data_IF_695188761908
#
_entry.id   IF_695188761908
#
_cell.length_a   1.000
_cell.length_b   1.000
_cell.length_c   1.000
_cell.angle_alpha   90.00
_cell.angle_beta   90.00
_cell.angle_gamma   90.00
#
_symmetry.space_group_name_H-M   'P 1'
#
loop_
_entity.id
_entity.type
_entity.pdbx_description
1 polymer ?
#
# COMPACT_ATOMS: atom_id res chain seq x y z
N UNK A 1 -19.26 -3.07 40.47
CA UNK A 1 -19.30 -4.89 40.26
C UNK A 1 -18.42 -4.93 39.12
N UNK A 2 -17.41 -5.68 39.22
CA UNK A 2 -16.51 -6.50 38.39
C UNK A 2 -16.84 -7.15 37.21
N UNK A 3 -16.97 -6.73 35.88
CA UNK A 3 -17.51 -7.06 34.98
C UNK A 3 -16.98 -9.03 34.84
N UNK A 4 -17.82 -9.59 34.42
CA UNK A 4 -17.25 -11.01 34.55
C UNK A 4 -16.02 -11.21 33.68
N UNK A 5 -14.74 -12.35 33.73
CA UNK A 5 -14.13 -12.48 33.18
C UNK A 5 -14.78 -13.48 31.94
N UNK A 6 -13.87 -13.06 30.53
CA UNK A 6 -14.07 -13.91 29.36
C UNK A 6 -12.89 -15.09 29.51
N UNK A 7 -13.78 -15.96 29.53
CA UNK A 7 -12.17 -17.48 29.96
C UNK A 7 -12.18 -18.06 28.09
N UNK A 8 -10.92 -17.92 28.36
CA UNK A 8 -10.48 -18.67 26.82
C UNK A 8 -10.17 -20.29 26.91
N UNK A 9 -9.53 -19.93 28.40
CA UNK A 9 -8.76 -21.60 29.03
C UNK A 9 -9.67 -21.83 30.54
N UNK A 10 -10.33 -22.71 30.37
CA UNK A 10 -11.03 -23.10 31.94
C UNK A 10 -9.51 -23.63 32.81
N UNK A 11 -8.32 -23.44 32.19
CA UNK A 11 -6.85 -24.16 33.04
C UNK A 11 -6.03 -22.98 33.14
N UNK A 12 -6.62 -21.77 32.97
CA UNK A 12 -5.78 -20.32 32.47
C UNK A 12 -5.02 -20.23 33.49
N UNK A 13 -4.06 -19.57 33.37
CA UNK A 13 -3.17 -19.56 34.35
C UNK A 13 -2.83 -17.71 34.37
N UNK A 14 -3.13 -16.96 33.69
CA UNK A 14 -3.04 -15.59 33.18
C UNK A 14 -4.37 -14.92 33.19
N UNK A 15 -4.26 -13.47 33.58
CA UNK A 15 -5.36 -12.63 33.10
C UNK A 15 -4.60 -11.60 32.28
N UNK A 16 -4.85 -11.40 30.73
CA UNK A 16 -4.85 -10.10 29.77
C UNK A 16 -5.46 -9.34 30.55
N UNK A 17 -5.58 -7.76 30.67
CA UNK A 17 -5.95 -7.31 30.72
C UNK A 17 -5.54 -5.96 29.26
N UNK A 18 -6.76 -4.94 28.68
CA UNK A 18 -6.63 -4.40 27.97
C UNK A 18 -5.85 -2.74 28.44
N UNK A 19 -4.91 -2.43 28.14
CA UNK A 19 -4.21 -0.74 28.49
C UNK A 19 -4.79 0.21 27.16
N UNK A 20 -5.60 1.03 28.20
CA UNK A 20 -6.38 2.17 27.35
C UNK A 20 -5.25 3.33 27.47
N UNK A 21 -6.17 4.29 27.13
CA UNK A 21 -5.72 5.92 27.73
C UNK A 21 -5.55 6.35 29.13
N UNK A 22 -7.15 5.61 29.46
CA UNK A 22 -7.55 5.82 30.50
C UNK A 22 -7.25 5.35 31.70
N UNK A 23 -6.23 4.37 31.68
CA UNK A 23 -5.92 3.00 32.43
C UNK A 23 -6.42 1.79 32.25
N UNK A 24 -6.41 0.51 33.03
CA UNK A 24 -6.26 -0.64 32.64
C UNK A 24 -8.00 -0.81 32.30
N UNK A 25 -8.34 -1.64 31.34
CA UNK A 25 -9.43 -2.21 30.57
C UNK A 25 -10.50 -2.64 32.06
N UNK A 26 -11.64 -3.13 32.44
CA UNK A 26 -12.35 -3.49 33.45
C UNK A 26 -12.02 -5.23 33.27
N UNK A 27 -12.66 -5.53 32.23
CA UNK A 27 -12.77 -6.69 31.64
C UNK A 27 -11.57 -7.37 31.22
N UNK A 28 -11.63 -8.61 31.90
CA UNK A 28 -9.93 -9.50 31.67
C UNK A 28 -10.48 -10.55 30.80
N UNK A 29 -9.51 -11.30 30.78
CA UNK A 29 -9.52 -12.48 29.82
C UNK A 29 -8.54 -13.67 30.36
N UNK A 30 -9.39 -14.73 31.03
CA UNK A 30 -8.08 -15.82 31.36
C UNK A 30 -7.88 -16.85 30.39
N UNK A 31 -6.70 -16.91 30.29
CA UNK A 31 -5.53 -17.61 29.32
C UNK A 31 -4.50 -18.16 29.85
N UNK A 32 -4.00 -19.57 29.16
CA UNK A 32 -2.91 -20.24 29.54
C UNK A 32 -1.72 -19.44 28.65
N UNK A 33 -0.56 -19.26 29.94
CA UNK A 33 0.74 -18.63 29.90
C UNK A 33 1.15 -19.22 28.21
N UNK A 34 1.48 -20.89 28.29
CA UNK A 34 1.72 -21.33 27.31
C UNK A 34 1.46 -21.10 26.20
N UNK A 35 0.06 -20.98 26.21
CA UNK A 35 -0.55 -21.50 24.91
C UNK A 35 0.11 -19.83 24.09
N UNK A 36 -0.26 -18.82 24.93
CA UNK A 36 0.32 -17.41 24.73
C UNK A 36 1.99 -17.43 24.29
N UNK A 37 3.07 -17.89 24.54
CA UNK A 37 4.24 -17.84 24.91
C UNK A 37 4.40 -18.82 23.85
N UNK A 38 4.00 -19.53 23.28
CA UNK A 38 3.83 -20.49 21.62
C UNK A 38 3.53 -19.63 20.83
N UNK A 39 2.70 -18.86 20.59
CA UNK A 39 2.22 -18.00 20.31
C UNK A 39 2.66 -16.90 19.12
N UNK A 40 3.13 -15.76 20.72
CA UNK A 40 3.81 -14.89 20.25
C UNK A 40 5.07 -14.57 20.88
N UNK A 41 6.68 -14.61 20.56
CA UNK A 41 7.90 -14.63 20.99
C UNK A 41 7.39 -13.07 22.01
N UNK A 42 6.93 -12.68 21.34
CA UNK A 42 6.80 -11.08 22.04
C UNK A 42 6.17 -11.31 23.78
N UNK A 43 5.25 -12.10 23.72
CA UNK A 43 4.26 -12.44 25.06
C UNK A 43 4.84 -13.35 25.58
N UNK A 44 5.77 -14.31 25.22
CA UNK A 44 6.56 -15.22 26.02
C UNK A 44 7.49 -14.33 27.01
N UNK A 45 8.19 -13.43 26.08
CA UNK A 45 9.25 -12.82 27.05
C UNK A 45 8.85 -11.68 28.12
N UNK A 46 7.46 -11.05 27.67
CA UNK A 46 6.87 -9.97 28.74
C UNK A 46 6.13 -11.29 29.78
N UNK A 47 5.76 -12.54 29.10
CA UNK A 47 5.22 -12.85 30.91
C UNK A 47 6.64 -13.69 31.63
N UNK A 48 8.14 -14.15 30.73
CA UNK A 48 9.05 -14.06 31.35
C UNK A 48 9.49 -13.15 32.38
N UNK A 49 9.48 -12.04 31.89
CA UNK A 49 10.11 -10.83 32.86
C UNK A 49 8.73 -10.69 33.84
N UNK A 50 7.49 -11.07 33.63
CA UNK A 50 6.22 -10.67 34.86
C UNK A 50 6.65 -11.73 35.74
N UNK A 51 6.96 -12.48 35.28
CA UNK A 51 7.41 -14.22 36.53
C UNK A 51 8.53 -13.92 37.30
N UNK A 52 9.91 -12.64 36.47
CA UNK A 52 10.87 -12.32 37.52
C UNK A 52 10.90 -11.49 38.02
N UNK A 53 9.45 -10.74 38.22
CA UNK A 53 9.16 -10.02 39.36
C UNK A 53 8.78 -9.84 40.75
N UNK A 54 9.48 -9.21 41.58
CA UNK A 54 9.17 -9.20 42.92
C UNK A 54 7.43 -9.44 43.13
N UNK A 55 6.71 -8.98 42.48
CA UNK A 55 4.86 -9.04 42.49
C UNK A 55 4.36 -10.48 41.57
N UNK A 56 5.53 -11.26 41.48
CA UNK A 56 4.81 -12.68 41.37
C UNK A 56 4.50 -13.55 42.70
N UNK A 57 4.61 -13.49 43.90
CA UNK A 57 4.90 -13.81 45.34
C UNK A 57 3.53 -13.61 45.88
N UNK A 58 2.53 -12.78 45.84
CA UNK A 58 1.24 -12.54 46.40
C UNK A 58 0.23 -13.69 45.18
N UNK A 59 0.38 -13.93 44.01
CA UNK A 59 -0.79 -14.20 43.14
C UNK A 59 -0.16 -15.56 42.36
N UNK A 60 -1.34 -16.34 42.07
CA UNK A 60 -1.28 -17.60 41.30
C UNK A 60 -1.39 -17.44 40.39
N UNK A 61 -2.20 -16.13 39.70
CA UNK A 61 -2.60 -15.95 38.99
C UNK A 61 -1.90 -14.24 38.10
N UNK A 62 -1.04 -14.62 37.11
CA UNK A 62 -0.44 -13.84 35.80
C UNK A 62 -1.62 -12.78 35.90
N UNK A 63 -1.17 -11.29 35.65
CA UNK A 63 -1.76 -10.04 35.41
C UNK A 63 -0.62 -9.61 34.10
N UNK A 64 -1.46 -9.47 33.00
CA UNK A 64 -0.54 -9.27 31.65
C UNK A 64 -1.43 -8.05 31.52
N UNK A 65 -0.79 -6.66 30.88
CA UNK A 65 -1.29 -5.45 30.67
C UNK A 65 -0.70 -6.13 28.96
N UNK A 66 -1.77 -5.74 28.17
CA UNK A 66 -1.23 -5.79 26.59
C UNK A 66 -2.20 -4.46 26.20
N UNK A 67 -0.90 -4.09 25.52
CA UNK A 67 -1.76 -2.68 24.43
C UNK A 67 -2.00 -2.78 23.02
N UNK A 68 -3.09 -2.65 22.67
CA UNK A 68 -3.92 -2.77 21.43
C UNK A 68 -3.42 -1.94 20.84
N UNK A 69 -3.01 -1.70 19.14
CA UNK A 69 -2.55 -0.61 18.40
C UNK A 69 -3.82 -0.58 17.50
N UNK A 70 -4.81 -0.49 17.58
CA UNK A 70 -6.28 0.08 16.51
C UNK A 70 -7.26 -0.17 18.12
N UNK A 71 -6.82 -0.36 19.59
CA UNK A 71 -8.14 -0.37 20.51
C UNK A 71 -9.44 -1.49 19.89
N UNK A 72 -8.77 -2.10 19.48
CA UNK A 72 -10.15 -3.38 18.57
C UNK A 72 -9.80 -4.45 19.33
N UNK A 73 -11.03 -5.07 20.10
CA UNK A 73 -11.33 -6.10 21.04
C UNK A 73 -11.36 -6.96 20.33
N UNK A 74 -12.26 -6.65 18.89
CA UNK A 74 -12.11 -8.41 18.18
C UNK A 74 -11.35 -8.74 17.22
N UNK A 75 -10.28 -8.36 17.66
CA UNK A 75 -8.98 -8.59 16.66
C UNK A 75 -8.20 -9.22 18.26
N UNK A 76 -8.45 -8.83 19.40
CA UNK A 76 -7.73 -9.43 20.46
C UNK A 76 -8.18 -10.87 20.65
N UNK A 77 -9.72 -10.73 20.88
CA UNK A 77 -10.33 -12.10 21.07
C UNK A 77 -10.24 -13.13 19.79
N UNK A 78 -10.01 -12.90 18.32
CA UNK A 78 -9.93 -13.47 17.43
C UNK A 78 -8.14 -14.52 17.41
N UNK A 79 -7.42 -13.53 18.05
CA UNK A 79 -5.89 -13.37 18.41
C UNK A 79 -5.92 -14.94 19.26
N UNK A 80 -6.42 -14.77 20.56
CA UNK A 80 -6.72 -15.31 21.43
C UNK A 80 -7.01 -17.15 20.79
N UNK A 81 -8.33 -16.71 20.17
CA UNK A 81 -8.92 -17.89 19.77
C UNK A 81 -8.28 -18.59 19.14
N UNK A 82 -7.46 -18.27 18.22
CA UNK A 82 -6.49 -18.54 17.33
C UNK A 82 -5.40 -19.81 18.37
N UNK A 83 -4.56 -18.86 19.11
CA UNK A 83 -3.25 -18.99 20.23
C UNK A 83 -4.12 -20.36 21.49
N UNK A 84 -5.17 -20.29 21.09
CA UNK A 84 -5.78 -21.15 22.24
C UNK A 84 -6.31 -22.35 21.64
N UNK A 85 -6.28 -22.44 19.98
CA UNK A 85 -7.12 -23.85 19.06
C UNK A 85 -8.65 -23.78 19.06
N UNK A 86 -9.32 -22.80 19.66
CA UNK A 86 -10.53 -22.82 19.70
C UNK A 86 -11.31 -22.68 17.74
N UNK A 87 -10.61 -23.17 17.17
CA UNK A 87 -10.89 -22.81 15.42
C UNK A 87 -12.19 -23.15 15.38
N UNK A 88 -13.20 -22.96 15.97
CA UNK A 88 -14.74 -23.08 15.71
C UNK A 88 -15.24 -22.11 15.92
N UNK A 89 -14.48 -20.68 16.65
CA UNK A 89 -14.52 -19.51 16.70
C UNK A 89 -13.97 -18.62 15.74
N UNK A 90 -13.46 -19.48 14.72
CA UNK A 90 -12.84 -18.34 13.89
C UNK A 90 -13.50 -18.42 12.42
N UNK A 91 -13.81 -17.01 12.47
CA UNK A 91 -14.55 -16.67 11.38
C UNK A 91 -14.25 -16.74 9.98
N UNK A 92 -15.14 -17.96 8.51
CA UNK A 92 -14.96 -18.17 7.62
C UNK A 92 -14.46 -16.90 6.56
N UNK A 93 -15.04 -15.41 7.11
CA UNK A 93 -15.07 -14.49 6.26
C UNK A 93 -14.83 -13.32 7.54
N UNK A 94 -13.39 -12.43 6.80
CA UNK A 94 -12.97 -11.05 7.32
C UNK A 94 -13.00 -9.87 6.81
N UNK A 95 -13.96 -8.84 7.01
CA UNK A 95 -13.46 -7.65 6.05
C UNK A 95 -12.22 -7.23 6.28
N UNK A 96 -12.21 -5.97 5.13
CA UNK A 96 -10.34 -5.62 4.59
C UNK A 96 -10.54 -4.91 6.50
N UNK A 97 -11.32 -3.98 7.12
CA UNK A 97 -10.87 -3.20 8.17
C UNK A 97 -10.40 -4.41 9.58
N UNK A 98 -10.70 -5.56 9.49
CA UNK A 98 -11.22 -6.54 10.59
C UNK A 98 -9.34 -7.64 10.25
N UNK A 99 -9.58 -7.91 8.97
CA UNK A 99 -8.21 -8.52 8.69
C UNK A 99 -7.24 -7.31 8.52
N UNK A 100 -6.75 -6.33 8.45
CA UNK A 100 -6.10 -5.14 9.02
C UNK A 100 -5.52 -5.12 10.25
N UNK A 101 -6.57 -5.05 11.42
CA UNK A 101 -6.26 -5.23 12.98
C UNK A 101 -5.74 -6.36 13.50
N UNK A 102 -6.25 -6.99 12.54
CA UNK A 102 -5.74 -8.46 13.33
C UNK A 102 -4.37 -8.83 12.52
N UNK A 103 -3.84 -8.12 11.77
CA UNK A 103 -2.34 -8.36 11.07
C UNK A 103 -1.73 -7.13 11.49
N UNK A 104 -2.12 -6.07 11.75
CA UNK A 104 -1.07 -5.11 12.92
C UNK A 104 -1.21 -5.71 14.06
N UNK A 105 -1.99 -6.37 14.86
CA UNK A 105 -2.17 -6.86 15.87
C UNK A 105 -1.20 -7.61 16.07
N UNK A 106 -1.03 -8.81 14.88
CA UNK A 106 0.18 -10.16 15.21
C UNK A 106 1.18 -9.40 14.42
N UNK A 107 1.24 -8.44 14.13
CA UNK A 107 2.49 -7.44 13.55
C UNK A 107 3.40 -7.14 15.40
N UNK A 108 2.84 -6.55 15.72
CA UNK A 108 3.04 -5.78 16.91
C UNK A 108 3.47 -7.26 18.03
N UNK A 109 2.90 -8.08 18.17
CA UNK A 109 3.44 -9.03 19.03
C UNK A 109 4.19 -10.20 18.21
N UNK A 110 4.83 -10.28 16.68
CA UNK A 110 5.46 -11.33 16.20
C UNK A 110 4.65 -12.37 15.88
N UNK A 111 3.58 -12.46 15.62
CA UNK A 111 2.86 -13.81 15.61
C UNK A 111 2.15 -13.86 13.99
N UNK A 112 2.63 -13.22 13.26
CA UNK A 112 1.70 -12.77 12.04
C UNK A 112 1.58 -14.50 10.87
N UNK A 113 2.62 -15.34 11.31
CA UNK A 113 2.32 -16.74 10.74
C UNK A 113 1.26 -17.58 11.65
N UNK A 114 0.89 -17.11 12.57
CA UNK A 114 -0.23 -18.35 12.97
C UNK A 114 -1.38 -18.06 11.81
N UNK A 115 -1.62 -16.93 11.10
CA UNK A 115 -2.48 -17.07 10.47
C UNK A 115 -2.59 -17.48 9.01
N UNK A 116 -1.52 -18.34 8.89
CA UNK A 116 -1.54 -19.04 7.89
C UNK A 116 -2.20 -19.89 7.25
N UNK A 117 -2.85 -20.44 7.90
CA UNK A 117 -4.31 -21.22 7.95
C UNK A 117 -5.42 -20.87 7.14
N UNK A 118 -5.34 -19.64 7.31
CA UNK A 118 -7.23 -19.02 6.96
C UNK A 118 -6.31 -17.77 5.87
N UNK A 119 -5.18 -17.35 6.07
CA UNK A 119 -4.82 -16.13 5.29
C UNK A 119 -5.63 -15.87 3.79
N UNK A 120 -5.30 -17.47 3.01
CA UNK A 120 -5.13 -17.75 2.03
C UNK A 120 -7.00 -17.15 1.71
N UNK A 121 -7.78 -18.02 2.52
CA UNK A 121 -9.59 -17.81 2.38
C UNK A 121 -10.09 -16.94 2.51
N UNK A 122 -9.90 -15.75 3.48
CA UNK A 122 -9.40 -15.08 4.22
C UNK A 122 -9.56 -13.51 3.15
N UNK A 123 -8.30 -13.81 2.09
CA UNK A 123 -8.02 -12.72 1.21
C UNK A 123 -8.89 -13.05 -0.22
N UNK A 124 -9.33 -13.92 -0.49
CA UNK A 124 -10.05 -14.55 -1.35
C UNK A 124 -11.46 -14.30 -1.28
N UNK A 125 -11.79 -13.94 -0.44
CA UNK A 125 -13.56 -13.46 0.38
C UNK A 125 -13.62 -12.01 0.43
N UNK A 126 -12.23 -10.82 0.08
CA UNK A 126 -12.87 -9.75 0.36
C UNK A 126 -13.05 -9.02 -0.90
N UNK A 127 -14.55 -9.08 -0.61
CA UNK A 127 -15.47 -8.54 -2.21
C UNK A 127 -15.19 -6.77 -2.26
N UNK A 128 -15.63 -6.40 -3.32
CA UNK A 128 -15.38 -4.95 -3.60
C UNK A 128 -14.51 -4.36 -4.27
N UNK A 129 -14.11 -3.46 -5.77
CA UNK A 129 -13.08 -2.68 -5.50
C UNK A 129 -12.66 -1.67 -4.58
N UNK A 130 -11.92 -1.55 -3.61
CA UNK A 130 -11.02 -1.22 -2.74
C UNK A 130 -10.88 0.09 -3.33
N UNK A 131 -11.28 1.39 -2.48
CA UNK A 131 -10.58 2.63 -2.76
C UNK A 131 -10.27 3.36 -1.47
N UNK A 132 -9.48 4.45 -1.56
CA UNK A 132 -9.17 5.31 -0.82
C UNK A 132 -8.19 4.72 0.93
N UNK A 133 -8.56 4.93 2.08
CA UNK A 133 -7.80 3.73 2.99
C UNK A 133 -7.82 2.90 2.93
N UNK A 134 -8.99 1.87 1.66
CA UNK A 134 -8.74 0.52 1.89
C UNK A 134 -7.34 -0.32 1.12
N UNK A 135 -6.95 0.75 0.25
CA UNK A 135 -6.15 0.11 -0.94
C UNK A 135 -4.67 0.19 0.10
N UNK A 136 -4.78 1.39 0.87
CA UNK A 136 -3.69 0.88 2.22
C UNK A 136 -3.58 -0.27 2.69
N UNK A 137 -4.87 -0.15 3.48
CA UNK A 137 -5.13 -1.13 4.37
C UNK A 137 -4.61 -2.75 3.26
N UNK A 138 -5.80 -3.21 2.25
CA UNK A 138 -5.10 -4.11 1.77
C UNK A 138 -3.15 -4.59 1.12
N UNK A 139 -3.11 -3.49 0.78
CA UNK A 139 -1.49 -3.09 0.88
C UNK A 139 -0.71 -4.02 2.06
N UNK A 140 -0.96 -2.95 3.19
CA UNK A 140 -0.73 -3.91 4.53
C UNK A 140 -0.94 -5.20 4.45
N UNK A 141 -2.37 -5.58 4.40
CA UNK A 141 -2.54 -7.27 4.50
C UNK A 141 -1.32 -8.27 3.36
N UNK A 142 -1.62 -7.57 2.56
CA UNK A 142 -0.64 -8.52 1.38
C UNK A 142 0.87 -8.65 2.00
N UNK A 143 1.57 -7.58 2.54
CA UNK A 143 2.96 -7.42 2.87
C UNK A 143 3.11 -8.63 3.78
N UNK A 144 2.17 -8.18 5.18
CA UNK A 144 2.04 -8.85 6.42
C UNK A 144 1.94 -10.37 5.86
N UNK A 145 1.04 -10.78 5.30
CA UNK A 145 0.59 -12.11 4.64
C UNK A 145 1.53 -12.53 3.88
N UNK A 146 2.43 -12.30 3.43
CA UNK A 146 3.54 -12.30 2.56
C UNK A 146 3.17 -12.55 1.23
N UNK A 147 2.25 -12.09 0.32
CA UNK A 147 1.45 -12.11 -1.04
C UNK A 147 2.09 -11.01 -1.80
N UNK A 148 3.26 -11.39 -2.70
CA UNK A 148 4.32 -10.47 -2.89
C UNK A 148 3.74 -9.66 -4.27
N UNK A 149 3.09 -10.88 -5.18
CA UNK A 149 1.98 -10.90 -6.40
C UNK A 149 1.04 -9.39 -6.02
N UNK A 150 0.17 -10.03 -5.23
CA UNK A 150 -0.98 -8.91 -4.89
C UNK A 150 -0.25 -7.75 -3.67
N UNK A 151 0.80 -7.52 -3.17
CA UNK A 151 1.62 -6.81 -2.91
C UNK A 151 1.41 -5.38 -4.13
N UNK A 152 2.38 -6.11 -4.48
CA UNK A 152 3.17 -5.76 -6.31
C UNK A 152 1.76 -4.79 -6.83
N UNK A 153 0.81 -5.42 -7.22
CA UNK A 153 0.11 -4.98 -8.03
C UNK A 153 -0.70 -4.26 -7.24
N UNK A 154 -1.27 -4.34 -6.27
CA UNK A 154 -1.68 -3.14 -5.36
C UNK A 154 -1.20 -1.71 -5.21
N UNK A 155 0.48 -2.07 -4.74
CA UNK A 155 1.47 -1.00 -4.88
C UNK A 155 1.25 0.14 -6.54
N UNK A 156 1.55 -0.96 -7.61
CA UNK A 156 1.74 -0.24 -8.51
C UNK A 156 -0.17 0.62 -9.05
N UNK A 157 -1.03 -0.10 -8.24
CA UNK A 157 -2.57 0.55 -8.25
C UNK A 157 -2.47 2.09 -7.30
N UNK A 158 -1.86 1.91 -6.93
CA UNK A 158 -1.97 3.05 -5.40
C UNK A 158 -1.47 3.71 -6.15
N UNK A 159 0.21 3.75 -6.64
CA UNK A 159 0.81 4.80 -7.66
C UNK A 159 0.11 5.12 -9.13
N UNK A 160 -1.12 4.62 -9.67
CA UNK A 160 -1.46 5.08 -10.82
C UNK A 160 -2.78 5.98 -10.35
N UNK A 161 -3.18 4.94 -9.77
CA UNK A 161 -4.98 5.43 -9.64
C UNK A 161 -5.64 6.77 -8.10
N UNK A 162 -4.35 6.86 -7.35
CA UNK A 162 -4.50 7.92 -6.07
C UNK A 162 -3.79 9.17 -6.71
N UNK A 163 -4.94 10.19 -6.02
CA UNK A 163 -4.36 11.18 -6.62
C UNK A 163 -3.53 11.65 -5.27
N UNK A 164 -2.70 13.16 -5.52
CA UNK A 164 -1.43 13.48 -4.52
C UNK A 164 -2.41 13.59 -3.16
N UNK A 165 -3.08 14.09 -2.99
CA UNK A 165 -4.44 14.11 -1.62
C UNK A 165 -4.37 12.67 -0.99
N UNK A 166 -5.22 12.07 -1.86
CA UNK A 166 -5.20 10.68 -1.58
C UNK A 166 -4.06 10.12 -0.81
N UNK A 167 -2.80 10.27 -1.77
CA UNK A 167 -1.77 9.20 -1.26
C UNK A 167 -1.09 10.09 0.36
N UNK A 168 -1.88 11.32 0.07
CA UNK A 168 -0.98 12.03 1.60
C UNK A 168 -2.10 11.45 3.05
N UNK A 169 -2.94 11.35 2.53
CA UNK A 169 -4.23 10.83 3.30
C UNK A 169 -3.79 9.30 4.00
N UNK A 170 -3.38 8.29 2.45
CA UNK A 170 -2.78 6.97 3.14
C UNK A 170 -1.94 6.96 3.91
N UNK A 171 -1.07 7.64 3.57
CA UNK A 171 0.79 8.12 4.55
C UNK A 171 0.38 7.97 5.63
N UNK A 172 -0.46 9.07 6.44
CA UNK A 172 -0.60 9.34 7.90
C UNK A 172 -1.64 8.05 8.20
N UNK A 173 -1.81 7.08 7.77
CA UNK A 173 -2.61 5.81 7.98
C UNK A 173 -1.65 5.22 8.96
N UNK A 174 -0.27 5.01 8.77
CA UNK A 174 1.28 4.05 8.84
C UNK A 174 1.94 5.21 9.70
N UNK A 175 1.88 4.65 11.14
CA UNK A 175 2.69 5.47 11.94
C UNK A 175 4.30 4.97 12.21
N UNK A 176 4.90 3.86 11.67
CA UNK A 176 6.39 3.58 11.71
C UNK A 176 7.19 3.95 10.22
N UNK A 177 8.25 4.22 10.79
CA UNK A 177 9.11 4.57 9.76
C UNK A 177 9.26 3.54 8.36
N UNK A 178 9.54 2.74 9.26
CA UNK A 178 9.44 1.53 8.20
C UNK A 178 8.59 1.41 7.39
N UNK A 179 7.23 1.38 7.76
CA UNK A 179 5.85 1.52 6.95
C UNK A 179 5.72 3.18 6.32
N UNK A 180 6.13 3.78 6.42
CA UNK A 180 5.58 5.01 5.67
C UNK A 180 6.98 4.96 4.60
N UNK A 181 8.38 4.80 4.86
CA UNK A 181 8.87 4.45 3.70
C UNK A 181 8.57 3.44 2.15
N UNK A 182 7.31 2.38 2.76
CA UNK A 182 6.27 1.78 1.40
C UNK A 182 5.68 2.57 0.87
N UNK A 183 4.92 3.89 1.92
CA UNK A 183 4.14 4.49 1.18
C UNK A 183 4.63 5.68 0.47
N UNK A 184 5.96 6.15 0.79
CA UNK A 184 6.92 7.26 0.41
C UNK A 184 7.64 6.35 -1.13
N UNK A 185 8.06 5.43 -1.37
CA UNK A 185 8.62 4.45 -2.46
C UNK A 185 7.09 4.70 -3.35
N UNK A 186 6.01 4.55 -3.33
CA UNK A 186 4.63 4.33 -4.13
C UNK A 186 4.24 5.73 -4.59
N UNK A 187 4.90 6.74 -4.03
CA UNK A 187 4.40 8.11 -4.33
C UNK A 187 5.58 8.59 -5.17
N UNK A 188 6.53 7.98 -5.11
CA UNK A 188 8.20 8.22 -5.63
C UNK A 188 8.27 7.55 -6.87
N UNK A 189 6.98 6.71 -7.37
CA UNK A 189 6.98 5.79 -8.56
C UNK A 189 5.79 6.77 -9.23
N UNK A 190 5.23 7.08 -8.97
CA UNK A 190 3.72 7.86 -9.27
C UNK A 190 4.68 8.96 -9.42
N UNK A 191 6.18 10.04 -9.21
CA UNK A 191 6.46 10.77 -9.45
C UNK A 191 7.41 11.18 -10.77
N UNK A 192 8.06 9.37 -10.64
CA UNK A 192 8.87 8.88 -11.75
C UNK A 192 8.30 8.66 -13.11
N UNK A 193 7.07 8.36 -12.91
CA UNK A 193 5.96 7.79 -13.99
C UNK A 193 5.53 9.48 -14.60
N UNK A 194 5.55 10.09 -13.93
CA UNK A 194 4.87 11.37 -14.01
C UNK A 194 5.87 12.47 -14.64
N UNK A 195 7.30 12.54 -14.49
CA UNK A 195 8.63 12.99 -14.64
C UNK A 195 8.66 12.04 -16.02
N UNK A 196 9.08 10.90 -16.38
CA UNK A 196 9.36 10.05 -17.47
C UNK A 196 8.05 10.43 -18.63
N UNK A 197 6.59 10.85 -18.34
CA UNK A 197 5.67 10.74 -19.51
C UNK A 197 5.88 12.29 -20.12
N UNK A 198 5.99 13.30 -18.50
CA UNK A 198 6.26 14.94 -19.10
C UNK A 198 7.47 14.84 -20.15
N UNK A 199 8.21 14.02 -19.41
CA UNK A 199 9.91 14.38 -20.14
C UNK A 199 9.72 14.00 -21.33
N UNK A 200 9.22 13.10 -22.42
CA UNK A 200 9.03 12.41 -23.51
C UNK A 200 8.38 13.62 -24.03
N UNK A 201 7.07 14.53 -23.82
CA UNK A 201 6.74 15.50 -24.20
C UNK A 201 7.89 16.69 -24.42
N UNK A 202 8.15 16.91 -23.14
CA UNK A 202 9.38 18.11 -23.51
C UNK A 202 10.34 17.71 -24.48
N UNK A 203 10.83 16.54 -24.30
CA UNK A 203 11.67 16.06 -25.50
C UNK A 203 11.24 16.23 -26.93
N UNK A 204 10.09 16.12 -27.20
CA UNK A 204 9.39 15.71 -28.66
C UNK A 204 8.78 16.99 -29.12
N UNK A 205 8.66 17.83 -27.97
CA UNK A 205 8.34 19.41 -28.47
C UNK A 205 9.05 20.05 -28.82
N UNK A 206 10.49 20.16 -27.94
CA UNK A 206 11.75 20.95 -28.42
C UNK A 206 12.33 20.19 -29.17
N UNK A 207 12.52 18.98 -30.50
CA UNK A 207 12.58 18.21 -31.18
C UNK A 207 12.12 18.84 -32.76
N UNK A 208 11.03 19.16 -32.57
CA UNK A 208 9.87 19.95 -33.34
C UNK A 208 9.82 21.62 -33.71
N UNK A 209 10.34 22.66 -32.42
CA UNK A 209 11.11 23.78 -32.70
C UNK A 209 12.14 23.67 -33.13
N UNK A 210 13.16 23.00 -32.76
CA UNK A 210 14.43 22.98 -33.31
C UNK A 210 14.72 22.34 -34.91
N UNK A 211 14.39 23.43 -35.76
CA UNK A 211 14.72 23.20 -36.67
C UNK A 211 15.84 22.06 -37.63
N UNK A 212 16.88 22.06 -37.18
CA UNK A 212 18.15 21.12 -37.67
C UNK A 212 18.40 19.92 -37.46
N UNK A 213 17.47 19.20 -37.23
CA UNK A 213 17.72 17.51 -36.99
C UNK A 213 16.07 16.56 -37.41
N UNK A 214 16.04 16.25 -38.13
CA UNK A 214 14.81 15.09 -38.57
C UNK A 214 14.32 14.98 -37.41
N UNK A 215 13.26 14.74 -36.79
CA UNK A 215 13.22 13.75 -35.48
C UNK A 215 12.54 12.59 -36.64
N UNK A 216 13.14 11.20 -35.70
CA UNK A 216 13.21 9.80 -36.26
C UNK A 216 11.98 9.21 -36.62
N UNK A 217 10.63 9.80 -36.15
CA UNK A 217 9.26 9.27 -35.61
C UNK A 217 8.14 9.90 -37.00
N UNK A 218 9.02 10.35 -38.30
CA UNK A 218 7.77 10.79 -39.37
C UNK A 218 8.99 9.40 -40.66
N UNK A 219 7.80 9.17 -41.06
CA UNK A 219 8.23 8.04 -42.30
C UNK A 219 8.79 9.12 -43.88
N UNK A 220 8.51 10.68 -43.93
CA UNK A 220 8.81 11.34 -44.30
C UNK A 220 9.90 11.96 -44.33
N UNK A 221 11.07 11.25 -43.40
CA UNK A 221 12.57 12.07 -42.97
C UNK A 221 13.60 12.05 -44.63
N UNK A 222 12.55 11.69 -45.40
CA UNK A 222 13.51 11.44 -47.04
C UNK A 222 13.42 12.62 -47.83
N UNK A 223 12.43 13.59 -47.67
CA UNK A 223 11.78 14.90 -48.35
C UNK A 223 11.83 16.00 -48.26
N UNK A 224 12.52 16.98 -49.03
CA UNK A 224 12.93 18.42 -48.20
C UNK A 224 11.70 19.57 -48.24
N UNK A 225 10.80 18.77 -48.06
CA UNK A 225 9.87 20.35 -47.98
C UNK A 225 8.61 20.21 -46.51
N UNK A 226 9.65 19.69 -45.84
CA UNK A 226 8.70 19.43 -44.80
C UNK A 226 8.94 20.37 -43.37
N UNK A 227 9.57 21.50 -43.22
CA UNK A 227 9.42 22.87 -42.13
C UNK A 227 7.80 23.10 -41.80
N UNK A 228 6.87 23.19 -42.28
CA UNK A 228 5.69 23.39 -42.12
C UNK A 228 4.97 22.26 -41.69
N UNK A 229 4.94 21.07 -41.46
CA UNK A 229 4.37 20.07 -40.67
C UNK A 229 4.50 19.90 -39.04
N UNK A 230 6.29 20.57 -38.90
CA UNK A 230 6.80 20.42 -37.64
C UNK A 230 6.42 21.38 -36.61
N UNK A 231 6.16 22.92 -37.78
CA UNK A 231 5.67 23.80 -37.26
C UNK A 231 4.36 23.46 -36.52
N UNK A 232 3.52 23.39 -38.02
CA UNK A 232 1.57 22.47 -37.01
C UNK A 232 1.46 21.80 -36.48
N UNK A 233 2.55 20.71 -36.19
CA UNK A 233 2.43 19.93 -35.04
C UNK A 233 2.52 20.13 -34.21
N UNK A 234 3.74 21.22 -33.87
CA UNK A 234 4.24 21.90 -32.51
C UNK A 234 2.91 22.78 -31.93
N UNK A 235 2.47 23.73 -32.54
CA UNK A 235 1.02 24.13 -32.36
C UNK A 235 0.09 23.67 -32.06
N UNK A 236 -0.52 22.47 -32.88
CA UNK A 236 -1.29 21.76 -32.68
C UNK A 236 -1.32 21.09 -31.56
N UNK A 237 -0.15 20.48 -30.84
CA UNK A 237 -0.15 19.91 -29.77
C UNK A 237 -0.34 21.31 -28.58
N UNK A 238 0.74 21.84 -28.78
CA UNK A 238 0.96 23.30 -27.81
C UNK A 238 -0.73 23.68 -27.26
N UNK A 239 -1.23 23.97 -28.47
CA UNK A 239 -3.16 24.52 -28.46
C UNK A 239 -3.82 23.60 -27.67
N UNK A 240 -3.46 22.00 -28.55
CA UNK A 240 -4.51 21.27 -27.22
C UNK A 240 -3.88 20.71 -25.70
N UNK A 241 -2.67 21.33 -25.34
CA UNK A 241 -2.71 21.30 -24.35
C UNK A 241 -2.97 22.37 -23.34
N UNK A 242 -3.00 23.50 -24.36
CA UNK A 242 -3.82 24.47 -23.88
C UNK A 242 -4.88 24.58 -23.06
N UNK A 243 -6.17 23.97 -24.29
CA UNK A 243 -7.14 23.73 -24.53
C UNK A 243 -7.43 22.36 -23.08
N UNK A 244 -6.50 21.95 -22.50
CA UNK A 244 -6.67 20.98 -21.36
C UNK A 244 -6.08 21.66 -20.24
N UNK A 245 -5.83 23.04 -20.55
CA UNK A 245 -5.18 23.29 -19.27
C UNK A 245 -3.43 23.07 -18.25
N UNK A 246 -2.96 21.95 -19.52
CA UNK A 246 -1.92 21.65 -19.13
C UNK A 246 -0.40 22.19 -19.60
N UNK A 247 -0.59 23.29 -20.24
CA UNK A 247 0.65 23.91 -20.92
C UNK A 247 0.78 25.63 -19.92
N UNK A 248 1.73 25.74 -19.48
CA UNK A 248 3.07 24.69 -19.93
C UNK A 248 3.34 23.40 -18.97
N UNK A 249 4.00 22.50 -19.74
CA UNK A 249 3.92 21.16 -18.58
C UNK A 249 4.60 21.56 -17.14
N UNK A 250 3.36 21.10 -15.93
CA UNK A 250 4.12 21.12 -15.10
C UNK A 250 5.05 19.60 -14.81
N UNK A 251 6.00 19.97 -13.85
CA UNK A 251 6.41 19.18 -13.34
C UNK A 251 5.89 18.20 -12.21
N UNK A 252 6.34 17.09 -12.49
CA UNK A 252 5.57 16.00 -11.68
C UNK A 252 5.36 15.83 -10.36
N UNK A 253 6.13 17.32 -9.57
CA UNK A 253 5.59 17.21 -8.32
C UNK A 253 4.40 18.19 -8.10
N UNK A 254 4.23 18.89 -9.02
CA UNK A 254 3.05 19.94 -9.13
C UNK A 254 1.40 19.12 -9.52
N UNK A 255 1.45 18.09 -10.00
CA UNK A 255 0.62 17.53 -10.48
C UNK A 255 -0.17 16.64 -9.78
N UNK A 256 -1.43 17.25 -9.16
CA UNK A 256 -2.36 16.74 -7.83
C UNK A 256 -3.51 15.97 -8.48
N UNK A 257 -3.70 15.38 -9.64
CA UNK A 257 -4.90 14.35 -9.76
C UNK A 257 -3.90 12.88 -9.96
N UNK A 258 -4.43 11.84 -10.16
CA UNK A 258 -3.89 10.91 -10.55
C UNK A 258 -3.40 10.25 -11.83
N UNK A 259 -2.54 9.43 -11.58
CA UNK A 259 -1.19 9.63 -13.15
C UNK A 259 -2.06 8.74 -14.46
N UNK A 260 -2.92 7.91 -13.53
CA UNK A 260 -3.82 7.68 -14.79
C UNK A 260 -4.97 8.68 -15.94
N UNK A 261 -5.22 10.00 -14.74
CA UNK A 261 -5.93 11.09 -15.35
C UNK A 261 -5.05 11.58 -16.20
N UNK A 262 -3.99 12.18 -15.39
CA UNK A 262 -2.99 12.84 -16.44
C UNK A 262 -2.58 12.24 -17.52
N UNK A 263 -2.13 10.78 -17.49
CA UNK A 263 -1.86 9.90 -18.48
C UNK A 263 -2.81 10.56 -19.50
N UNK A 264 -4.41 10.12 -19.55
CA UNK A 264 -5.89 10.20 -20.32
C UNK A 264 -5.51 11.43 -20.83
N UNK A 265 -5.50 12.62 -19.85
CA UNK A 265 -4.94 13.62 -20.58
C UNK A 265 -3.99 14.21 -21.55
N UNK A 266 -3.02 13.62 -21.52
CA UNK A 266 -2.01 13.98 -22.58
C UNK A 266 -2.10 12.90 -23.72
N UNK A 267 -2.49 11.57 -23.48
CA UNK A 267 -3.39 10.56 -24.73
C UNK A 267 -3.98 11.24 -25.46
N UNK A 268 -4.70 12.17 -25.45
CA UNK A 268 -6.03 12.70 -26.14
C UNK A 268 -5.57 13.50 -26.83
N UNK A 269 -4.35 14.84 -25.97
CA UNK A 269 -3.59 15.90 -26.61
C UNK A 269 -3.04 14.82 -27.86
N UNK A 270 -1.78 14.23 -27.52
CA UNK A 270 -0.86 13.57 -28.36
C UNK A 270 -1.50 12.65 -30.14
N UNK A 271 -3.17 11.96 -29.25
CA UNK A 271 -3.38 11.30 -30.50
C UNK A 271 -4.21 11.96 -31.43
N UNK A 272 -3.88 13.76 -31.59
CA UNK A 272 -4.43 14.48 -32.86
C UNK A 272 -3.87 14.64 -33.55
N UNK A 273 -3.02 13.48 -34.29
CA UNK A 273 -2.45 13.07 -35.30
C UNK A 273 -2.73 13.72 -36.76
N UNK A 274 -2.18 14.67 -36.91
CA UNK A 274 -1.65 14.83 -38.73
C UNK A 274 -1.56 13.34 -39.42
N UNK A 275 -2.51 13.43 -40.73
CA UNK A 275 -2.12 12.06 -41.80
C UNK A 275 -0.51 12.01 -41.77
N UNK A 276 -0.55 10.22 -41.53
CA UNK A 276 0.67 10.10 -41.36
C UNK A 276 2.13 10.71 -41.00
N UNK A 277 1.67 11.08 -39.30
CA UNK A 277 2.69 11.31 -38.36
C UNK A 277 3.01 10.01 -37.24
N UNK A 278 4.04 9.93 -37.27
CA UNK A 278 3.95 8.90 -36.33
C UNK A 278 4.19 9.19 -34.72
N UNK A 279 4.04 10.17 -34.43
CA UNK A 279 3.76 11.12 -33.08
C UNK A 279 3.36 10.23 -31.81
N UNK A 280 2.24 9.58 -32.11
CA UNK A 280 1.24 9.13 -31.23
C UNK A 280 1.87 7.83 -31.02
N UNK A 281 2.01 7.54 -32.04
CA UNK A 281 3.54 5.76 -31.70
C UNK A 281 4.05 5.74 -31.17
N UNK A 282 4.94 6.90 -31.37
CA UNK A 282 6.37 6.84 -30.31
C UNK A 282 6.31 7.01 -29.10
N UNK A 283 5.49 7.78 -29.05
CA UNK A 283 5.09 8.27 -27.54
C UNK A 283 4.36 7.22 -27.16
N UNK A 284 3.47 7.02 -27.58
CA UNK A 284 2.53 5.38 -26.73
C UNK A 284 3.69 4.55 -26.77
N UNK A 285 4.13 4.28 -27.58
CA UNK A 285 5.63 2.80 -27.38
C UNK A 285 6.51 3.12 -25.92
N UNK A 286 6.88 4.55 -26.24
CA UNK A 286 7.92 4.93 -25.00
C UNK A 286 7.14 4.61 -23.80
N UNK A 287 5.94 5.19 -23.62
CA UNK A 287 5.15 5.03 -22.55
C UNK A 287 4.85 3.88 -22.12
N UNK A 288 4.86 2.98 -23.16
CA UNK A 288 4.17 0.87 -22.83
C UNK A 288 5.63 0.55 -22.07
N UNK A 289 6.90 1.28 -23.00
CA UNK A 289 8.24 0.56 -22.11
C UNK A 289 8.51 0.92 -20.73
N UNK A 290 8.07 2.05 -20.12
CA UNK A 290 8.25 2.34 -18.89
C UNK A 290 7.31 1.40 -17.82
N UNK A 291 5.52 1.59 -18.56
CA UNK A 291 4.89 0.46 -18.02
C UNK A 291 5.09 -0.47 -17.36
N UNK A 292 6.08 -1.51 -18.26
CA UNK A 292 6.41 -2.90 -18.29
C UNK A 292 8.02 -3.19 -17.47
N UNK A 293 8.24 -1.83 -17.11
CA UNK A 293 9.59 -2.42 -16.39
C UNK A 293 9.26 -2.19 -15.02
N UNK A 294 7.95 -1.47 -14.59
CA UNK A 294 7.53 -1.02 -13.09
C UNK A 294 7.33 -2.21 -12.03
N UNK A 295 6.93 -3.70 -12.83
CA UNK A 295 6.80 -4.90 -11.71
C UNK A 295 8.20 -5.22 -11.15
N UNK A 296 9.03 -5.16 -11.89
CA UNK A 296 10.12 -5.40 -11.41
C UNK A 296 10.53 -4.30 -10.24
N UNK A 297 10.80 -2.85 -9.87
CA UNK A 297 11.28 -2.46 -9.34
C UNK A 297 9.56 -2.27 -7.59
N UNK A 298 8.70 -2.66 -8.34
CA UNK A 298 8.26 -3.21 -6.52
C UNK A 298 8.14 -4.35 -6.10
N UNK A 299 8.71 -4.97 -6.89
CA UNK A 299 8.78 -6.56 -6.00
C UNK A 299 10.28 -6.53 -5.09
N UNK A 300 11.16 -5.47 -5.95
CA UNK A 300 12.58 -5.29 -5.13
C UNK A 300 12.20 -4.57 -4.05
N UNK A 301 11.35 -4.04 -3.73
CA UNK A 301 10.50 -2.73 -2.82
C UNK A 301 9.94 -3.86 -1.76
N UNK A 302 9.09 -4.42 -2.06
CA UNK A 302 8.54 -5.64 -1.26
C UNK A 302 9.98 -6.59 -0.74
N UNK A 303 10.86 -7.19 -1.32
CA UNK A 303 12.06 -7.62 -0.63
C UNK A 303 12.79 -7.09 0.52
N UNK A 304 13.17 -5.78 0.28
CA UNK A 304 13.83 -4.44 1.14
C UNK A 304 13.08 -4.57 2.15
N UNK A 305 11.76 -4.16 2.37
CA UNK A 305 11.04 -3.84 3.36
C UNK A 305 10.75 -5.65 4.11
N UNK A 306 10.68 -6.61 3.59
CA UNK A 306 9.97 -8.00 4.05
C UNK A 306 11.32 -8.44 5.15
N UNK A 307 12.40 -8.30 4.31
CA UNK A 307 13.71 -9.23 4.89
C UNK A 307 14.40 -8.31 6.32
N UNK A 308 14.30 -7.90 6.56
CA UNK A 308 14.57 -6.77 8.07
C UNK A 308 13.65 -7.05 8.93
#
# INVERSE_FOLDING_TARGET
MCEPDIVFDGLGDTKIQVKRRCGLEAKSRLVCSRALARASPVLHVKLQEWLSSEKATSSRLHRLAIDLPAGDDDSLTLFLNIAHGRFLEIPRKLSISQLYNLTALTHCYQSTGLLDPWADSWISLIESPARGLNLAKLLWIFWELGKETAFTDMAHRMAMELDATELQSVRQLWVSSKTTGVLDAVAGIRTEFLSFVTGILRDMMEKLFVMDQSPRWSRYTAQPSLPRCRHVTYESIQSSLKAVNMWPLSEATAVRESAVEFYSKLAVVVHHGHRDCEFANFWAGKVQQVLKSRPVVLTRLYRQFRCN
#
